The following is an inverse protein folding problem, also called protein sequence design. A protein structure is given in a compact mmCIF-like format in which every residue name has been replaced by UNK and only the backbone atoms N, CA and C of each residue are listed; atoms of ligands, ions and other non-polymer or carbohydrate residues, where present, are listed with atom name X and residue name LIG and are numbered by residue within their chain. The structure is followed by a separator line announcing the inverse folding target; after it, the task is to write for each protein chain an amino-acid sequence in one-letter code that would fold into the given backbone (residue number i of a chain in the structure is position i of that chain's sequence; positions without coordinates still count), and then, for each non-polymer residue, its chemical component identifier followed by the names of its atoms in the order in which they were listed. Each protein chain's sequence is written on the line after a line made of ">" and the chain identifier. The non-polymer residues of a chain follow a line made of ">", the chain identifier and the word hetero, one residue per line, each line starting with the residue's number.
data_IF_053779261837
#
_entry.id   IF_053779261837
#
_cell.length_a   1.000
_cell.length_b   1.000
_cell.length_c   1.000
_cell.angle_alpha   90.00
_cell.angle_beta   90.00
_cell.angle_gamma   90.00
#
_symmetry.space_group_name_H-M   'P 1'
#
loop_
_entity.id
_entity.type
_entity.pdbx_description
1 polymer ?
#
# COMPACT_ATOMS: atom_id res chain seq x y z
N UNK A 1 0.13 88.51 15.46
CA UNK A 1 1.64 88.15 15.97
C UNK A 1 0.29 86.76 16.36
N UNK A 2 -0.84 86.90 16.17
CA UNK A 2 -1.59 85.26 16.96
C UNK A 2 -1.74 84.20 15.60
N UNK A 3 -1.57 84.63 14.71
CA UNK A 3 -1.60 83.40 13.77
C UNK A 3 -0.44 82.91 13.66
N UNK A 4 0.51 82.84 13.89
CA UNK A 4 1.93 82.10 13.82
C UNK A 4 1.48 81.29 15.07
N UNK A 5 0.95 81.81 16.11
CA UNK A 5 1.15 80.84 17.23
C UNK A 5 0.17 79.98 17.28
N UNK A 6 -0.70 79.89 16.40
CA UNK A 6 -2.02 78.94 15.84
C UNK A 6 -1.41 78.29 15.35
N UNK A 7 -0.27 78.67 14.34
CA UNK A 7 0.04 77.72 13.31
C UNK A 7 1.69 77.02 14.01
N UNK A 8 1.99 77.79 14.96
CA UNK A 8 2.99 76.38 15.94
C UNK A 8 2.16 75.70 16.58
N UNK A 9 0.81 75.45 17.33
CA UNK A 9 0.40 74.90 17.83
C UNK A 9 -0.61 73.75 17.38
N UNK A 10 -1.01 73.91 16.61
CA UNK A 10 -2.18 73.17 15.40
C UNK A 10 -0.94 72.53 14.83
N UNK A 11 0.17 72.39 13.67
CA UNK A 11 0.86 71.79 13.56
C UNK A 11 1.10 70.37 14.02
N UNK A 12 1.85 70.40 15.20
CA UNK A 12 2.11 69.09 16.20
C UNK A 12 1.10 68.23 16.33
N UNK A 13 -0.37 68.67 16.48
CA UNK A 13 -1.35 68.43 16.89
C UNK A 13 -2.24 67.44 15.29
N UNK A 14 -1.67 68.30 14.26
CA UNK A 14 -2.16 67.59 13.12
C UNK A 14 -1.11 66.37 12.69
N UNK A 15 0.10 66.17 12.95
CA UNK A 15 1.36 65.33 12.99
C UNK A 15 0.53 64.42 14.07
N UNK A 16 0.09 64.28 14.80
CA UNK A 16 -0.16 64.01 15.58
C UNK A 16 -1.02 62.28 15.29
N UNK A 17 -2.49 63.22 14.83
CA UNK A 17 -3.28 62.74 14.57
C UNK A 17 -3.12 61.84 12.73
N UNK A 18 -2.29 62.68 12.13
CA UNK A 18 -1.40 61.80 11.26
C UNK A 18 -0.87 60.31 11.40
N UNK A 19 0.59 60.49 12.69
CA UNK A 19 0.83 59.08 12.97
C UNK A 19 -0.04 58.37 14.03
N UNK A 20 -1.29 58.57 14.28
CA UNK A 20 -2.04 57.91 14.71
C UNK A 20 -2.95 57.34 13.89
N UNK A 21 -3.42 58.06 13.01
CA UNK A 21 -4.14 57.31 12.16
C UNK A 21 -3.20 56.25 10.81
N UNK A 22 -2.16 56.56 10.68
CA UNK A 22 -1.37 55.75 10.47
C UNK A 22 -1.11 54.36 11.29
N UNK A 23 -1.03 54.76 12.33
CA UNK A 23 -0.65 53.63 13.22
C UNK A 23 -1.66 52.98 13.18
N UNK A 24 -3.18 53.30 13.05
CA UNK A 24 -4.18 52.71 13.04
C UNK A 24 -4.42 51.88 11.85
N UNK A 25 -4.20 52.44 10.85
CA UNK A 25 -4.48 51.55 9.78
C UNK A 25 -3.31 50.13 9.40
N UNK A 26 -1.83 50.90 9.82
CA UNK A 26 -0.78 49.28 9.90
C UNK A 26 -1.78 48.70 10.67
N UNK A 27 -2.46 48.66 12.25
CA UNK A 27 -2.29 47.91 13.03
C UNK A 27 -3.94 47.06 12.06
N UNK A 28 -4.75 48.17 11.71
CA UNK A 28 -5.80 47.28 11.21
C UNK A 28 -5.74 46.14 9.73
N UNK A 29 -4.42 46.77 9.49
CA UNK A 29 -4.27 45.95 7.64
C UNK A 29 -3.32 44.88 8.51
N UNK A 30 -2.55 45.07 9.54
CA UNK A 30 -2.06 43.56 9.99
C UNK A 30 -2.84 42.61 10.90
N UNK A 31 -3.62 43.25 11.26
CA UNK A 31 -5.16 42.08 12.14
C UNK A 31 -5.58 41.49 10.90
N UNK A 32 -6.15 42.39 10.23
CA UNK A 32 -6.74 42.05 8.44
C UNK A 32 -5.97 40.49 8.12
N UNK A 33 -4.56 40.90 7.68
CA UNK A 33 -4.19 39.96 7.10
C UNK A 33 -3.53 38.81 8.10
N UNK A 34 -3.92 39.09 9.32
CA UNK A 34 -4.16 37.63 10.38
C UNK A 34 -5.02 36.96 10.13
N UNK A 35 -6.04 37.70 10.08
CA UNK A 35 -7.68 37.09 9.63
C UNK A 35 -7.39 36.55 8.30
N UNK A 36 -7.13 37.13 7.48
CA UNK A 36 -7.12 35.91 6.34
C UNK A 36 -6.13 34.67 5.90
N UNK A 37 -4.86 35.00 7.22
CA UNK A 37 -4.42 33.74 7.38
C UNK A 37 -5.22 32.35 7.87
N UNK A 38 -5.83 32.89 9.25
CA UNK A 38 -6.75 32.38 10.04
C UNK A 38 -7.76 31.71 8.99
N UNK A 39 -8.21 32.36 8.18
CA UNK A 39 -9.61 31.94 7.32
C UNK A 39 -8.78 30.89 6.55
N UNK A 40 -7.65 30.56 5.61
CA UNK A 40 -7.17 29.90 4.92
C UNK A 40 -6.73 28.60 5.42
N UNK A 41 -6.51 28.65 7.18
CA UNK A 41 -6.51 27.64 8.05
C UNK A 41 -7.46 27.02 8.03
N UNK A 42 -8.84 27.81 8.59
CA UNK A 42 -10.14 26.89 8.66
C UNK A 42 -10.59 26.42 7.37
N UNK A 43 -10.46 26.97 5.94
CA UNK A 43 -10.60 26.73 4.83
C UNK A 43 -10.26 25.35 4.86
N UNK A 44 -9.04 24.97 4.46
CA UNK A 44 -8.04 23.72 4.28
C UNK A 44 -8.88 22.44 5.59
N UNK A 45 -8.45 23.17 6.95
CA UNK A 45 -9.56 22.50 8.32
C UNK A 45 -11.08 21.92 7.64
N UNK A 46 -12.02 22.96 7.04
CA UNK A 46 -13.20 22.61 6.50
C UNK A 46 -12.65 21.78 5.16
N UNK A 47 -11.93 21.64 4.40
CA UNK A 47 -11.67 20.66 3.38
C UNK A 47 -11.25 19.30 3.58
N UNK A 48 -10.33 19.12 4.59
CA UNK A 48 -10.23 18.06 5.21
C UNK A 48 -11.58 17.69 6.32
N UNK A 49 -12.28 18.09 7.04
CA UNK A 49 -13.43 17.76 7.46
C UNK A 49 -14.43 17.28 6.44
N UNK A 50 -14.27 17.74 5.48
CA UNK A 50 -15.70 17.24 4.25
C UNK A 50 -15.01 16.05 3.57
N UNK A 51 -14.18 16.02 3.45
CA UNK A 51 -13.45 14.60 3.00
C UNK A 51 -13.68 13.98 3.86
N UNK A 52 -13.15 13.69 5.29
CA UNK A 52 -12.87 12.65 6.50
C UNK A 52 -14.76 12.52 6.03
N UNK A 53 -16.23 13.76 6.40
CA UNK A 53 -17.02 13.20 6.51
C UNK A 53 -17.84 12.62 4.83
N UNK A 54 -17.16 12.72 3.83
CA UNK A 54 -17.38 11.70 2.54
C UNK A 54 -17.23 10.55 2.97
N UNK A 55 -15.96 10.24 3.42
CA UNK A 55 -15.42 9.05 3.55
C UNK A 55 -15.85 8.26 4.54
N UNK A 56 -16.57 8.68 6.04
CA UNK A 56 -17.28 8.54 6.92
C UNK A 56 -18.12 7.84 6.22
N UNK A 57 -19.55 8.52 5.34
CA UNK A 57 -20.35 8.24 4.47
C UNK A 57 -20.21 7.01 3.69
N UNK A 58 -19.33 7.34 2.92
CA UNK A 58 -19.16 6.11 2.21
C UNK A 58 -18.75 4.59 2.98
N UNK A 59 -17.89 4.97 3.73
CA UNK A 59 -17.51 3.85 4.71
C UNK A 59 -18.99 3.34 5.40
N UNK A 60 -19.80 4.33 6.04
CA UNK A 60 -21.36 3.56 6.61
C UNK A 60 -22.01 3.32 5.28
N UNK A 61 -21.90 3.86 4.11
CA UNK A 61 -22.76 3.25 2.81
C UNK A 61 -21.87 1.77 2.81
N UNK A 62 -21.12 1.33 2.96
CA UNK A 62 -20.50 0.17 3.05
C UNK A 62 -20.62 -0.97 4.00
N UNK A 63 -20.62 -0.48 5.15
CA UNK A 63 -21.38 -1.06 6.38
C UNK A 63 -22.98 -1.45 5.96
N UNK A 64 -23.33 -0.34 5.55
CA UNK A 64 -25.12 -0.96 5.22
C UNK A 64 -24.64 -1.79 4.24
N UNK A 65 -23.83 -1.82 3.36
CA UNK A 65 -24.39 -2.50 2.28
C UNK A 65 -23.35 -4.10 2.79
N UNK A 66 -22.56 -4.11 3.79
CA UNK A 66 -22.10 -5.36 4.76
C UNK A 66 -22.94 -5.62 5.75
N UNK A 67 -24.12 -5.05 5.98
CA UNK A 67 -25.05 -5.04 7.15
C UNK A 67 -26.27 -5.96 6.74
N UNK A 68 -26.53 -5.23 5.00
CA UNK A 68 -27.70 -5.97 4.56
C UNK A 68 -27.07 -6.94 3.83
N UNK A 69 -25.77 -7.29 3.89
CA UNK A 69 -25.31 -8.69 3.66
C UNK A 69 -25.01 -9.27 5.35
N UNK A 70 -26.41 -10.05 5.68
CA UNK A 70 -26.14 -10.83 6.77
C UNK A 70 -25.47 -12.12 6.04
N UNK A 71 -25.17 -12.31 4.97
CA UNK A 71 -24.20 -12.97 4.25
C UNK A 71 -22.89 -12.92 5.13
N UNK A 72 -22.05 -12.51 6.19
CA UNK A 72 -20.92 -12.18 6.58
C UNK A 72 -20.75 -13.62 7.19
N UNK A 73 -21.72 -14.54 7.76
CA UNK A 73 -21.32 -15.86 8.30
C UNK A 73 -21.30 -16.85 6.87
N UNK A 74 -21.68 -16.63 5.86
CA UNK A 74 -21.60 -17.57 4.96
C UNK A 74 -20.29 -16.64 3.79
N UNK A 75 -19.90 -15.84 3.99
CA UNK A 75 -18.56 -14.93 3.00
C UNK A 75 -17.18 -15.70 4.32
N UNK A 76 -17.90 -15.87 5.61
CA UNK A 76 -16.79 -16.37 6.55
C UNK A 76 -16.37 -17.90 6.12
N UNK A 77 -17.13 -18.77 6.01
CA UNK A 77 -17.68 -20.01 5.64
C UNK A 77 -17.14 -20.52 4.29
N UNK A 78 -17.23 -19.55 3.53
CA UNK A 78 -16.42 -19.76 1.90
C UNK A 78 -14.70 -19.04 1.82
N UNK A 79 -14.36 -18.44 2.99
CA UNK A 79 -13.26 -17.91 3.26
C UNK A 79 -12.05 -19.42 4.15
N UNK A 80 -13.33 -20.34 4.70
CA UNK A 80 -12.97 -21.13 5.54
C UNK A 80 -12.54 -22.39 4.55
N UNK A 81 -13.51 -22.52 3.83
CA UNK A 81 -13.55 -23.34 2.75
C UNK A 81 -12.39 -23.12 1.87
N UNK A 82 -12.07 -21.95 1.87
CA UNK A 82 -10.77 -21.54 0.61
C UNK A 82 -9.28 -21.93 1.42
N UNK A 83 -9.75 -21.63 2.73
CA UNK A 83 -8.28 -21.69 3.41
C UNK A 83 -8.14 -23.20 3.76
N UNK A 84 -8.88 -24.06 3.95
CA UNK A 84 -8.26 -25.36 4.08
C UNK A 84 -8.32 -25.98 2.38
N UNK A 85 -9.05 -25.63 1.37
CA UNK A 85 -8.56 -26.03 0.32
C UNK A 85 -6.77 -25.76 -0.07
N UNK A 86 -6.29 -24.23 -0.09
CA UNK A 86 -5.42 -23.98 0.20
C UNK A 86 -3.89 -24.52 0.77
N UNK A 87 -4.52 -25.13 2.13
CA UNK A 87 -4.10 -25.84 2.99
C UNK A 87 -3.40 -27.63 2.64
N UNK A 88 -4.81 -27.90 2.04
CA UNK A 88 -4.24 -29.16 1.01
C UNK A 88 -3.91 -29.13 0.14
N UNK A 89 -3.82 -28.12 -0.62
CA UNK A 89 -2.86 -27.92 -1.71
C UNK A 89 -1.21 -27.08 -1.58
N UNK A 90 -0.94 -26.78 -0.09
CA UNK A 90 0.21 -26.49 0.29
C UNK A 90 1.19 -27.59 0.91
N UNK A 91 0.36 -29.07 1.23
CA UNK A 91 0.49 -30.30 1.58
C UNK A 91 0.78 -30.99 0.41
N UNK A 92 -0.07 -31.22 -0.37
CA UNK A 92 0.36 -31.46 -2.37
C UNK A 92 1.46 -31.17 -2.46
N UNK A 93 1.88 -29.37 -2.33
CA UNK A 93 2.64 -28.59 -2.87
C UNK A 93 4.19 -28.94 -1.78
N UNK A 94 4.64 -29.30 -0.81
CA UNK A 94 5.10 -29.98 -0.49
C UNK A 94 5.73 -31.63 -0.77
N UNK A 95 4.73 -32.40 -0.75
CA UNK A 95 4.97 -33.74 -1.63
C UNK A 95 5.59 -33.58 -2.89
N UNK A 96 4.99 -32.59 -3.60
CA UNK A 96 5.40 -32.19 -4.78
C UNK A 96 7.29 -31.31 -4.90
N UNK A 97 7.50 -31.23 -3.73
CA UNK A 97 9.14 -30.64 -3.78
C UNK A 97 10.10 -31.41 -2.76
N UNK A 98 9.55 -32.30 -1.88
CA UNK A 98 10.56 -33.56 -1.45
C UNK A 98 10.75 -34.89 -2.70
N UNK A 99 9.70 -34.31 -3.64
CA UNK A 99 9.63 -36.16 -4.72
C UNK A 99 10.59 -35.02 -5.83
N UNK A 100 10.59 -33.77 -6.44
CA UNK A 100 11.30 -32.98 -7.13
C UNK A 100 13.01 -32.93 -6.30
N UNK A 101 13.58 -32.88 -5.11
CA UNK A 101 14.31 -33.28 -4.67
C UNK A 101 15.07 -34.73 -4.28
N UNK A 102 14.30 -35.21 -4.57
CA UNK A 102 14.82 -37.16 -4.71
C UNK A 102 14.40 -37.14 -6.30
N UNK A 103 13.70 -37.04 -7.07
CA UNK A 103 14.45 -36.41 -8.70
C UNK A 103 15.34 -36.61 -9.09
N UNK A 104 15.95 -35.15 -8.71
CA UNK A 104 17.10 -34.50 -9.10
C UNK A 104 18.40 -35.67 -8.79
N UNK A 105 18.23 -36.24 -7.44
CA UNK A 105 18.82 -37.03 -7.20
C UNK A 105 18.96 -38.47 -7.38
N UNK A 106 17.62 -38.73 -7.73
CA UNK A 106 17.54 -40.21 -8.99
C UNK A 106 18.15 -39.65 -10.52
N UNK A 107 17.95 -38.70 -11.11
CA UNK A 107 18.88 -38.28 -12.65
C UNK A 107 20.06 -38.19 -12.28
N UNK A 108 20.59 -37.62 -11.58
CA UNK A 108 22.61 -38.06 -10.79
C UNK A 108 23.23 -39.51 -10.99
N UNK A 109 22.00 -40.24 -10.26
CA UNK A 109 22.30 -42.00 -10.33
C UNK A 109 22.28 -42.30 -11.37
N UNK A 110 20.90 -42.19 -11.97
CA UNK A 110 20.77 -42.40 -13.13
C UNK A 110 21.73 -42.56 -14.22
N UNK A 111 22.40 -41.43 -14.68
CA UNK A 111 23.27 -40.85 -15.64
C UNK A 111 24.49 -41.64 -14.91
N UNK A 112 24.71 -41.67 -14.25
CA UNK A 112 26.08 -42.88 -13.61
C UNK A 112 26.08 -44.43 -13.99
N UNK A 113 25.14 -44.91 -13.85
CA UNK A 113 24.61 -46.16 -14.35
C UNK A 113 24.75 -46.35 -15.91
N UNK A 114 23.88 -45.34 -16.79
CA UNK A 114 24.28 -45.34 -17.75
C UNK A 114 25.73 -45.22 -18.48
N UNK A 115 26.25 -44.25 -17.66
CA UNK A 115 28.25 -44.08 -18.15
C UNK A 115 28.56 -45.47 -17.84
N UNK A 116 28.31 -46.47 -16.83
CA UNK A 116 28.32 -47.67 -16.14
C UNK A 116 28.21 -48.61 -17.36
N UNK A 117 27.49 -48.32 -18.08
CA UNK A 117 27.00 -49.09 -19.23
C UNK A 117 25.48 -50.11 -18.96
N UNK A 118 25.23 -50.00 -18.42
CA UNK A 118 24.16 -50.71 -17.67
C UNK A 118 23.00 -50.15 -18.36
N UNK A 119 21.89 -51.24 -18.93
CA UNK A 119 20.97 -50.89 -19.91
C UNK A 119 20.00 -50.22 -19.30
N UNK A 120 18.59 -48.91 -19.68
CA UNK A 120 17.69 -48.23 -19.43
C UNK A 120 17.31 -48.98 -19.00
N UNK A 121 16.56 -50.02 -19.49
CA UNK A 121 15.50 -51.12 -18.66
C UNK A 121 15.98 -51.29 -16.76
N UNK A 122 16.94 -51.30 -17.11
CA UNK A 122 17.66 -51.99 -15.16
C UNK A 122 17.85 -50.90 -14.33
N UNK A 123 17.99 -49.96 -15.06
CA UNK A 123 18.50 -48.41 -14.23
C UNK A 123 17.05 -48.11 -13.73
N UNK A 124 16.32 -48.15 -14.51
CA UNK A 124 14.66 -47.68 -14.35
C UNK A 124 13.91 -49.07 -13.14
N UNK A 125 14.41 -49.90 -13.80
CA UNK A 125 14.19 -50.83 -12.61
C UNK A 125 14.51 -50.56 -11.23
N UNK A 126 16.13 -50.47 -11.06
CA UNK A 126 16.79 -50.06 -10.22
C UNK A 126 16.49 -49.06 -8.87
N UNK A 127 15.85 -47.90 -9.39
CA UNK A 127 15.79 -46.84 -9.06
C UNK A 127 14.39 -46.22 -9.03
N UNK A 128 13.31 -47.20 -9.57
CA UNK A 128 12.34 -46.65 -9.64
C UNK A 128 11.72 -45.97 -10.45
N UNK A 129 12.25 -45.81 -11.57
CA UNK A 129 12.03 -44.50 -12.59
C UNK A 129 11.28 -44.79 -13.59
N UNK A 130 10.81 -43.86 -14.22
CA UNK A 130 9.86 -44.40 -15.84
C UNK A 130 11.47 -44.93 -16.91
N UNK A 131 10.61 -45.31 -17.29
CA UNK A 131 11.55 -45.80 -18.72
C UNK A 131 11.52 -45.08 -19.60
N UNK A 132 10.78 -44.06 -19.38
CA UNK A 132 10.64 -43.10 -20.47
C UNK A 132 12.14 -41.86 -20.15
N UNK A 133 11.45 -41.48 -18.67
CA UNK A 133 12.68 -40.88 -18.39
C UNK A 133 14.14 -41.13 -18.46
N UNK A 134 14.50 -42.53 -18.07
CA UNK A 134 15.81 -43.11 -18.37
C UNK A 134 16.38 -43.09 -19.68
N UNK A 135 15.03 -43.48 -20.64
CA UNK A 135 15.70 -43.49 -22.45
C UNK A 135 16.07 -41.67 -22.60
N UNK A 136 15.20 -40.95 -22.40
CA UNK A 136 15.44 -39.27 -22.13
C UNK A 136 16.92 -39.07 -22.16
N UNK A 137 17.25 -39.81 -21.10
CA UNK A 137 18.81 -39.41 -20.09
C UNK A 137 19.70 -39.94 -21.23
N UNK A 138 19.17 -40.88 -21.51
CA UNK A 138 20.46 -41.93 -22.38
C UNK A 138 20.42 -40.95 -23.76
N UNK A 139 19.57 -40.45 -24.02
CA UNK A 139 19.38 -39.95 -25.68
C UNK A 139 20.62 -38.21 -25.41
N UNK A 140 20.02 -37.83 -24.30
CA UNK A 140 20.77 -36.66 -23.58
C UNK A 140 22.04 -36.41 -23.81
N UNK A 141 23.07 -37.68 -23.48
CA UNK A 141 24.20 -38.15 -23.26
C UNK A 141 24.92 -39.01 -24.65
N UNK A 142 24.25 -39.42 -25.06
CA UNK A 142 24.80 -39.51 -26.92
C UNK A 142 24.67 -38.43 -27.60
N UNK A 143 24.91 -37.11 -27.07
CA UNK A 143 24.85 -36.05 -27.84
C UNK A 143 25.72 -34.85 -27.86
#
# INVERSE_FOLDING_TARGET
>A
MEDIALLRLTLPALFCLLTFLATTVVVWTLLRRRRETEDQAVERICAQLEKTYSLLKSLSETCETLQNREDIQTLKEQIEKFSSAVTVLSHLGQEGRDSVSNSRDGFKLAQKFLQNGDSPVKVAQRLDMGLAEVNLISRLMQK
#
